data_IF_296560216399
#
_entry.id   IF_296560216399
#
_cell.length_a   1.000
_cell.length_b   1.000
_cell.length_c   1.000
_cell.angle_alpha   90.00
_cell.angle_beta   90.00
_cell.angle_gamma   90.00
#
_symmetry.space_group_name_H-M   'P 1'
#
loop_
_entity.id
_entity.type
_entity.pdbx_description
1 polymer ?
#
# COMPACT_ATOMS: atom_id res chain seq x y z
N UNK A 1 18.05 -17.75 -21.84
CA UNK A 1 17.10 -17.24 -21.49
C UNK A 1 16.98 -17.14 -19.51
N UNK A 2 17.31 -16.00 -19.30
CA UNK A 2 17.72 -15.96 -17.85
C UNK A 2 16.19 -16.05 -17.16
N UNK A 3 16.00 -17.04 -16.27
CA UNK A 3 14.63 -17.45 -15.82
C UNK A 3 14.42 -17.08 -14.25
N UNK A 4 13.43 -15.71 -14.23
CA UNK A 4 12.51 -15.35 -13.66
C UNK A 4 11.77 -16.33 -12.49
N UNK A 5 12.95 -16.55 -11.04
CA UNK A 5 11.87 -17.09 -10.10
C UNK A 5 10.29 -16.56 -9.39
N UNK A 6 9.21 -16.75 -9.92
CA UNK A 6 7.84 -16.03 -8.93
C UNK A 6 7.54 -16.46 -7.55
N UNK A 7 7.43 -15.58 -6.95
CA UNK A 7 6.99 -15.62 -5.86
C UNK A 7 5.87 -15.12 -4.74
N UNK A 8 4.97 -15.82 -4.69
CA UNK A 8 3.68 -14.82 -3.55
C UNK A 8 3.65 -15.26 -2.13
N UNK A 9 3.47 -13.72 -1.80
CA UNK A 9 2.94 -13.67 -0.63
C UNK A 9 1.36 -13.79 -0.47
N UNK A 10 0.65 -14.04 0.50
CA UNK A 10 -0.46 -14.44 0.23
C UNK A 10 -1.28 -14.06 1.55
N UNK A 11 -1.77 -13.14 1.78
CA UNK A 11 -2.33 -12.26 3.30
C UNK A 11 -4.58 -13.48 3.44
N UNK A 12 -4.37 -14.84 3.77
CA UNK A 12 -5.47 -15.38 3.62
C UNK A 12 -6.51 -14.46 4.45
N UNK A 13 -6.31 -13.80 5.02
CA UNK A 13 -7.56 -12.77 6.08
C UNK A 13 -7.49 -12.04 5.90
N UNK A 14 -7.25 -11.34 4.49
CA UNK A 14 -7.87 -9.99 3.75
C UNK A 14 -9.30 -10.44 3.10
N UNK A 15 -9.81 -9.46 3.36
CA UNK A 15 -11.27 -8.98 2.12
C UNK A 15 -12.34 -10.63 3.53
N UNK A 16 -12.02 -10.49 4.75
CA UNK A 16 -12.67 -11.78 5.47
C UNK A 16 -12.89 -13.00 5.21
N UNK A 17 -12.17 -12.82 4.64
CA UNK A 17 -11.37 -14.56 4.46
C UNK A 17 -11.41 -15.11 2.70
N UNK A 18 -11.99 -14.44 2.05
CA UNK A 18 -11.89 -14.99 0.26
C UNK A 18 -10.95 -14.81 0.00
N UNK A 19 -9.74 -14.32 0.24
CA UNK A 19 -8.52 -14.40 -0.36
C UNK A 19 -8.03 -15.28 -0.37
N UNK A 20 -8.21 -16.93 0.32
CA UNK A 20 -8.21 -18.69 -0.20
C UNK A 20 -8.79 -18.83 -1.52
N UNK A 21 -10.01 -18.34 -1.71
CA UNK A 21 -10.82 -18.47 -3.13
C UNK A 21 -10.37 -17.74 -4.25
N UNK A 22 -9.73 -16.69 -3.11
CA UNK A 22 -8.69 -15.74 -4.55
C UNK A 22 -7.31 -16.41 -5.11
N UNK A 23 -6.51 -17.11 -4.23
CA UNK A 23 -5.44 -17.88 -4.59
C UNK A 23 -5.80 -18.87 -5.14
N UNK A 24 -7.01 -19.73 -4.91
CA UNK A 24 -7.02 -20.73 -5.86
C UNK A 24 -7.62 -20.21 -7.43
N UNK A 25 -8.37 -19.25 -7.66
CA UNK A 25 -8.25 -18.78 -9.20
C UNK A 25 -6.99 -18.54 -9.63
N UNK A 26 -6.18 -17.39 -8.87
CA UNK A 26 -4.82 -17.21 -9.39
C UNK A 26 -3.99 -18.80 -9.65
N UNK A 27 -3.96 -19.66 -8.64
CA UNK A 27 -3.43 -20.95 -9.38
C UNK A 27 -3.76 -21.39 -10.15
N UNK A 28 -5.16 -21.49 -10.66
CA UNK A 28 -5.80 -22.03 -11.94
C UNK A 28 -5.14 -21.24 -13.09
N UNK A 29 -5.03 -20.24 -12.76
CA UNK A 29 -4.01 -19.32 -13.84
C UNK A 29 -2.53 -19.71 -14.24
N UNK A 30 -1.97 -20.06 -13.09
CA UNK A 30 -0.45 -20.46 -12.97
C UNK A 30 -0.39 -21.78 -13.74
N UNK A 31 -0.92 -22.71 -13.04
CA UNK A 31 -1.00 -24.19 -13.47
C UNK A 31 -1.58 -24.11 -15.02
N UNK A 32 -2.43 -23.65 -15.32
CA UNK A 32 -2.75 -23.34 -16.79
C UNK A 32 -1.77 -22.90 -18.25
N UNK A 33 -1.23 -22.32 -17.89
CA UNK A 33 0.08 -21.45 -18.33
C UNK A 33 1.70 -22.47 -17.54
N UNK A 34 1.67 -23.15 -17.47
CA UNK A 34 2.74 -24.23 -16.72
C UNK A 34 3.67 -23.18 -16.20
N UNK A 35 3.66 -22.47 -15.10
CA UNK A 35 4.18 -21.14 -14.60
C UNK A 35 4.87 -21.83 -13.41
N UNK A 36 6.19 -22.07 -13.31
CA UNK A 36 6.72 -22.53 -11.68
C UNK A 36 6.64 -20.99 -10.41
N UNK A 37 6.20 -21.33 -9.65
CA UNK A 37 5.80 -20.67 -8.49
C UNK A 37 6.26 -21.42 -7.30
N UNK A 38 6.69 -19.74 -6.42
CA UNK A 38 6.88 -20.37 -4.92
C UNK A 38 5.17 -19.45 -4.42
N UNK A 39 4.90 -20.17 -3.23
CA UNK A 39 4.02 -19.20 -2.54
C UNK A 39 4.04 -19.28 -0.62
N UNK A 40 3.64 -18.32 -0.40
CA UNK A 40 4.21 -18.06 1.42
C UNK A 40 2.72 -17.06 1.85
N UNK A 41 2.24 -18.33 2.63
CA UNK A 41 1.14 -17.43 3.40
C UNK A 41 1.75 -16.93 4.38
N UNK A 42 1.32 -15.54 4.79
CA UNK A 42 1.52 -15.08 5.90
C UNK A 42 0.51 -14.68 7.35
N UNK A 43 0.79 -15.24 8.37
CA UNK A 43 -0.04 -15.58 9.29
C UNK A 43 -0.35 -14.69 10.37
N UNK A 44 0.41 -13.46 10.19
CA UNK A 44 0.81 -12.56 11.54
C UNK A 44 0.96 -11.63 11.01
N UNK A 45 0.74 -9.93 11.35
CA UNK A 45 1.20 -8.84 11.11
C UNK A 45 2.91 -8.71 11.19
N UNK A 46 3.21 -8.32 10.30
CA UNK A 46 4.54 -7.94 9.56
C UNK A 46 5.25 -9.33 9.05
N UNK A 47 4.36 -10.59 9.31
CA UNK A 47 4.85 -11.73 8.63
C UNK A 47 5.39 -11.63 6.99
N UNK A 48 4.28 -10.63 6.85
CA UNK A 48 4.63 -10.56 5.13
C UNK A 48 5.98 -10.12 4.35
N UNK A 49 6.44 -8.76 5.45
CA UNK A 49 7.61 -8.23 5.41
C UNK A 49 8.85 -8.90 5.52
N UNK A 50 8.77 -10.34 6.99
CA UNK A 50 9.89 -11.00 7.21
C UNK A 50 10.10 -12.49 5.85
N UNK A 51 9.11 -12.68 5.28
CA UNK A 51 8.90 -13.39 3.96
C UNK A 51 9.33 -12.41 3.17
N UNK A 52 9.29 -11.51 2.90
CA UNK A 52 10.07 -10.95 1.72
C UNK A 52 11.23 -10.38 2.17
N UNK A 53 11.85 -10.22 3.25
CA UNK A 53 13.57 -10.53 3.74
C UNK A 53 13.89 -11.62 3.07
N UNK A 54 12.76 -12.70 3.68
CA UNK A 54 13.75 -14.20 3.25
C UNK A 54 13.79 -14.54 1.98
N UNK A 55 12.87 -14.56 0.82
CA UNK A 55 13.06 -14.44 -0.16
C UNK A 55 14.06 -13.94 -0.57
N UNK A 56 14.27 -12.20 -0.27
CA UNK A 56 15.04 -11.35 -1.31
C UNK A 56 16.72 -12.05 -0.71
N UNK A 57 17.00 -12.64 0.04
CA UNK A 57 18.08 -13.14 0.44
C UNK A 57 18.14 -14.50 -0.29
N UNK A 58 16.94 -15.23 -0.79
CA UNK A 58 17.67 -16.34 -1.72
C UNK A 58 18.55 -16.21 -3.27
N UNK A 59 19.33 -17.23 -3.36
CA UNK A 59 20.44 -16.84 -4.46
C UNK A 59 19.85 -17.00 -6.09
N UNK A 60 18.62 -15.74 -5.93
CA UNK A 60 18.42 -15.55 -6.85
C UNK A 60 18.09 -14.20 -7.61
N UNK A 61 18.68 -14.01 -8.90
CA UNK A 61 19.37 -12.71 -9.41
C UNK A 61 18.10 -11.42 -10.02
N UNK A 62 16.75 -12.48 -10.33
CA UNK A 62 15.60 -11.92 -10.82
C UNK A 62 14.71 -12.57 -10.30
N UNK A 63 13.58 -12.10 -9.28
CA UNK A 63 13.38 -11.88 -8.16
C UNK A 63 11.72 -11.31 -8.42
N UNK A 64 10.29 -12.12 -8.85
CA UNK A 64 9.32 -11.19 -9.48
C UNK A 64 8.22 -11.90 -7.74
N UNK A 65 7.91 -10.66 -6.95
CA UNK A 65 7.62 -10.92 -5.84
C UNK A 65 6.14 -10.16 -5.76
N UNK A 66 5.01 -11.38 -5.64
CA UNK A 66 3.65 -10.41 -5.52
C UNK A 66 3.15 -10.79 -4.68
N UNK A 67 2.15 -9.74 -3.97
CA UNK A 67 1.77 -9.60 -2.88
C UNK A 67 0.27 -9.82 -3.16
N UNK A 68 -0.41 -10.84 -3.01
CA UNK A 68 -1.90 -11.40 -2.97
C UNK A 68 -2.03 -10.79 -1.39
N UNK A 69 -3.02 -9.33 -1.45
CA UNK A 69 -3.40 -9.01 0.00
C UNK A 69 -3.77 -7.55 -0.12
N UNK A 70 -4.21 -6.80 0.95
CA UNK A 70 -4.72 -4.98 0.47
C UNK A 70 -3.33 -4.27 0.73
N UNK A 71 -3.62 -3.30 1.36
CA UNK A 71 -2.28 -2.00 0.66
C UNK A 71 -1.37 -2.34 1.96
N UNK A 72 -2.34 -3.16 3.26
CA UNK A 72 -1.14 -2.89 4.35
C UNK A 72 -0.67 -4.03 3.76
N UNK A 73 -0.72 -4.90 3.36
CA UNK A 73 0.50 -6.46 3.02
C UNK A 73 1.41 -5.75 2.09
N UNK A 74 1.09 -5.17 1.06
CA UNK A 74 1.94 -4.60 -0.25
C UNK A 74 3.02 -3.51 0.49
N UNK A 75 2.60 -3.11 1.70
CA UNK A 75 3.11 -1.83 2.26
C UNK A 75 3.89 -2.55 3.41
N UNK A 76 3.95 -4.33 3.71
CA UNK A 76 4.79 -5.17 4.36
C UNK A 76 5.85 -5.54 3.91
N UNK A 77 5.52 -6.08 2.57
CA UNK A 77 5.93 -6.75 0.99
C UNK A 77 7.60 -5.50 1.15
N UNK A 78 6.96 -4.65 0.29
CA UNK A 78 7.83 -3.21 0.24
C UNK A 78 8.82 -3.18 1.33
N UNK A 79 8.41 -2.81 2.46
CA UNK A 79 9.72 -3.11 3.74
C UNK A 79 10.41 -3.99 3.81
N UNK A 80 9.81 -4.95 3.12
CA UNK A 80 11.05 -6.31 3.79
C UNK A 80 11.50 -6.70 2.43
N UNK A 81 11.65 -5.87 1.73
CA UNK A 81 12.71 -5.80 0.42
C UNK A 81 13.85 -5.09 0.50
N UNK A 82 14.54 -6.21 1.13
CA UNK A 82 15.99 -5.42 0.87
C UNK A 82 16.97 -5.03 -0.57
N UNK A 83 16.84 -5.31 -1.40
CA UNK A 83 17.33 -5.02 -2.77
C UNK A 83 16.00 -4.95 -3.78
N UNK A 84 15.97 -3.95 -4.35
CA UNK A 84 15.00 -2.89 -5.29
C UNK A 84 15.44 -3.95 -6.68
N UNK A 85 16.77 -3.70 -6.67
CA UNK A 85 17.26 -3.82 -8.08
C UNK A 85 17.36 -4.98 -8.41
N UNK A 86 17.17 -6.34 -7.62
CA UNK A 86 17.23 -7.49 -8.12
C UNK A 86 15.26 -7.86 -7.93
N UNK A 87 14.53 -7.24 -7.47
CA UNK A 87 13.10 -7.40 -7.07
C UNK A 87 11.99 -6.92 -8.17
N UNK A 88 10.94 -7.40 -8.77
CA UNK A 88 10.18 -6.60 -9.66
C UNK A 88 9.11 -7.03 -8.53
N UNK A 89 8.37 -6.57 -8.44
CA UNK A 89 7.17 -6.10 -7.55
C UNK A 89 5.82 -6.17 -8.31
N UNK A 90 4.83 -6.95 -7.88
CA UNK A 90 3.42 -6.76 -8.26
C UNK A 90 2.61 -6.72 -6.93
N UNK A 91 1.31 -6.67 -7.40
CA UNK A 91 0.42 -6.49 -6.52
C UNK A 91 -0.74 -7.26 -6.79
N UNK A 92 -1.63 -8.20 -6.34
CA UNK A 92 -3.07 -8.40 -6.67
C UNK A 92 -3.58 -8.34 -5.61
N UNK A 93 -4.68 -7.32 -6.27
CA UNK A 93 -5.70 -7.07 -4.54
C UNK A 93 -6.85 -7.22 -4.38
N UNK A 94 -6.70 -7.32 -2.68
CA UNK A 94 -7.65 -8.64 -2.08
C UNK A 94 -8.01 -7.25 -1.00
N UNK A 95 -7.69 -6.63 -0.72
CA UNK A 95 -8.33 -5.74 0.81
C UNK A 95 -9.81 -4.89 0.17
N UNK A 96 -9.71 -4.11 1.26
CA UNK A 96 -11.13 -3.54 1.06
C UNK A 96 -10.79 -1.43 0.90
N UNK A 97 -9.54 -1.28 0.34
CA UNK A 97 -9.16 0.43 0.33
C UNK A 97 -8.38 -0.08 -1.12
N UNK A 98 -7.58 -0.90 -1.28
CA UNK A 98 -6.52 -1.41 -2.68
C UNK A 98 -6.03 -0.01 -3.15
N UNK A 99 -6.07 1.26 -2.28
CA UNK A 99 -5.18 1.94 -3.36
C UNK A 99 -4.01 2.44 -3.99
N UNK A 100 -3.03 1.59 -3.57
CA UNK A 100 -2.10 1.56 -4.75
C UNK A 100 -2.36 0.56 -5.67
N UNK A 101 -3.15 -0.51 -5.74
CA UNK A 101 -3.79 -1.21 -7.21
C UNK A 101 -4.68 -0.48 -7.90
N UNK A 102 -5.51 1.05 -7.31
CA UNK A 102 -6.08 2.00 -7.85
C UNK A 102 -5.24 2.87 -8.57
N UNK A 103 -4.39 3.32 -7.83
CA UNK A 103 -3.05 4.61 -8.42
C UNK A 103 -2.66 3.71 -9.59
N UNK A 104 -2.20 2.24 -9.32
CA UNK A 104 -1.54 2.01 -10.52
C UNK A 104 -2.76 0.97 -11.57
N UNK A 105 -3.98 1.76 -11.28
CA UNK A 105 -4.81 1.15 -12.54
C UNK A 105 -5.15 -0.55 -12.66
N UNK A 106 -4.78 -1.33 -11.40
CA UNK A 106 -4.94 -2.48 -11.76
C UNK A 106 -6.11 -3.32 -11.73
N UNK A 107 -5.90 -4.01 -12.53
CA UNK A 107 -7.63 -5.31 -12.32
C UNK A 107 -8.13 -5.79 -10.98
N UNK A 108 -9.19 -5.23 -10.39
CA UNK A 108 -9.84 -6.23 -9.70
C UNK A 108 -9.85 -7.32 -9.32
N UNK A 109 -10.04 -8.03 -10.57
CA UNK A 109 -10.58 -9.48 -10.88
C UNK A 109 -8.90 -9.87 -10.73
N UNK A 110 -8.86 -11.50 -9.96
CA UNK A 110 -7.55 -11.82 -9.80
C UNK A 110 -6.95 -12.52 -10.81
N UNK A 111 -7.60 -13.13 -11.45
CA UNK A 111 -6.84 -13.76 -12.90
C UNK A 111 -6.13 -12.98 -13.66
N UNK A 112 -7.17 -11.88 -14.35
CA UNK A 112 -6.59 -10.71 -14.95
C UNK A 112 -5.38 -10.18 -14.13
N UNK A 113 -5.51 -10.17 -12.98
CA UNK A 113 -3.83 -9.63 -12.51
C UNK A 113 -2.95 -10.46 -12.42
N UNK A 114 -3.28 -11.73 -12.57
CA UNK A 114 -2.47 -12.77 -12.75
C UNK A 114 -1.63 -12.69 -14.12
N UNK A 115 -2.24 -12.84 -15.14
CA UNK A 115 -2.20 -12.86 -16.41
C UNK A 115 -1.70 -11.75 -16.55
N UNK A 116 -1.77 -9.77 -16.18
CA UNK A 116 -0.91 -9.07 -16.15
C UNK A 116 0.22 -8.95 -15.40
N UNK A 117 0.74 -9.94 -14.49
CA UNK A 117 1.92 -9.89 -13.50
C UNK A 117 2.81 -10.81 -14.81
N UNK A 118 2.38 -11.88 -15.63
CA UNK A 118 2.97 -12.96 -16.45
C UNK A 118 3.34 -12.30 -17.65
N UNK A 119 2.57 -11.41 -17.98
CA UNK A 119 2.64 -10.99 -18.84
C UNK A 119 3.97 -9.81 -18.70
N UNK A 120 4.04 -9.20 -17.59
CA UNK A 120 4.98 -7.72 -17.53
C UNK A 120 6.27 -8.74 -17.01
N UNK A 121 6.06 -10.02 -16.85
CA UNK A 121 7.86 -10.69 -16.25
C UNK A 121 8.17 -10.83 -18.11
N UNK A 122 7.48 -11.07 -18.69
CA UNK A 122 8.20 -11.72 -20.44
C UNK A 122 8.79 -9.95 -20.92
N UNK A 123 8.91 -8.88 -20.31
CA UNK A 123 8.99 -7.79 -20.93
C UNK A 123 10.62 -7.74 -19.71
N UNK A 124 11.55 -6.88 -20.55
CA UNK A 124 13.09 -6.50 -19.95
C UNK A 124 12.59 -5.94 -18.30
N UNK A 125 13.97 -6.08 -17.71
CA UNK A 125 13.73 -4.90 -16.30
C UNK A 125 13.73 -3.65 -17.47
N UNK A 126 14.01 -3.17 -17.80
CA UNK A 126 14.35 -1.91 -18.62
C UNK A 126 12.71 -1.40 -19.51
N UNK A 127 11.79 -2.56 -19.39
CA UNK A 127 10.29 -1.55 -19.91
C UNK A 127 9.73 -2.16 -18.68
N UNK A 128 10.20 -2.13 -17.87
CA UNK A 128 9.29 -2.11 -16.52
C UNK A 128 8.95 -1.00 -16.03
N UNK A 129 8.05 0.06 -15.30
CA UNK A 129 7.84 0.89 -14.81
C UNK A 129 8.08 0.99 -13.26
N UNK A 130 8.68 1.80 -13.27
CA UNK A 130 9.79 2.35 -12.02
C UNK A 130 8.62 3.36 -11.53
N UNK A 131 8.17 2.77 -9.88
CA UNK A 131 7.54 3.52 -9.09
C UNK A 131 8.38 4.08 -7.78
N UNK A 132 8.09 5.43 -7.49
CA UNK A 132 8.61 6.16 -6.39
C UNK A 132 8.39 5.44 -5.45
N UNK A 133 8.96 5.43 -4.13
CA UNK A 133 8.51 5.23 -2.65
C UNK A 133 9.34 6.61 -1.68
N UNK A 134 8.47 6.35 -1.06
CA UNK A 134 8.47 7.63 -0.16
C UNK A 134 9.17 7.09 1.42
N UNK A 135 9.92 7.89 2.20
CA UNK A 135 10.36 7.27 3.04
C UNK A 135 10.30 8.04 4.44
N UNK A 136 9.28 7.51 5.84
CA UNK A 136 9.36 8.41 6.85
C UNK A 136 10.09 8.03 8.28
N UNK A 137 10.81 9.02 8.24
CA UNK A 137 11.67 9.05 9.10
C UNK A 137 11.37 9.28 10.47
N UNK A 138 11.20 8.92 11.71
CA UNK A 138 10.88 9.51 13.33
C UNK A 138 12.16 8.94 13.92
N UNK A 139 13.03 9.70 14.49
CA UNK A 139 14.21 9.43 15.03
C UNK A 139 15.21 8.22 13.96
N UNK A 140 15.68 6.91 15.17
CA UNK A 140 15.75 5.82 14.30
C UNK A 140 15.34 5.20 13.59
N UNK A 141 13.88 5.51 13.89
CA UNK A 141 13.00 4.35 12.70
C UNK A 141 12.38 4.99 11.40
N UNK A 142 12.91 4.06 10.29
CA UNK A 142 12.53 4.00 9.07
C UNK A 142 11.54 3.59 8.44
N UNK A 143 10.63 3.97 7.86
CA UNK A 143 9.37 3.19 7.16
C UNK A 143 9.56 3.60 5.74
N UNK A 144 9.32 2.80 4.59
CA UNK A 144 8.83 2.97 3.06
C UNK A 144 7.55 3.16 2.94
N UNK A 145 6.79 4.25 2.39
CA UNK A 145 5.65 4.02 1.83
C UNK A 145 5.54 3.85 0.28
N UNK A 146 4.13 3.68 -0.09
CA UNK A 146 3.87 3.70 -1.64
C UNK A 146 2.86 4.75 -2.10
N UNK A 147 1.99 4.93 -1.01
CA UNK A 147 0.92 5.87 -1.47
C UNK A 147 0.95 7.27 -0.94
N UNK A 148 0.98 7.13 0.43
CA UNK A 148 1.02 8.14 1.32
C UNK A 148 1.16 8.01 2.84
N UNK A 149 1.69 8.84 3.26
CA UNK A 149 2.63 9.34 4.88
C UNK A 149 2.06 10.41 5.42
N UNK A 150 0.62 10.57 6.49
CA UNK A 150 0.11 11.49 6.87
C UNK A 150 0.51 11.89 8.52
N UNK A 151 0.15 12.83 9.33
CA UNK A 151 -0.06 13.35 10.35
C UNK A 151 -1.17 14.14 10.73
N UNK A 152 -2.04 13.89 12.01
CA UNK A 152 -3.26 14.56 12.52
C UNK A 152 -4.06 13.62 12.26
N UNK A 153 -5.17 14.22 11.70
CA UNK A 153 -6.62 13.52 11.58
C UNK A 153 -6.69 12.24 10.57
N UNK A 154 -5.77 12.34 9.54
CA UNK A 154 -5.60 10.99 8.78
C UNK A 154 -5.04 9.76 9.49
N UNK A 155 -3.83 10.22 10.44
CA UNK A 155 -3.45 8.98 11.15
C UNK A 155 -4.36 8.76 12.56
N UNK A 156 -5.33 9.92 12.92
CA UNK A 156 -6.27 9.71 14.34
C UNK A 156 -6.93 8.35 13.59
N UNK A 157 -7.64 8.85 12.66
CA UNK A 157 -8.66 7.75 11.68
C UNK A 157 -8.18 6.63 11.90
N UNK A 158 -6.93 6.13 11.00
CA UNK A 158 -6.48 4.93 10.82
C UNK A 158 -5.91 4.29 12.54
N UNK A 159 -5.65 4.92 13.10
CA UNK A 159 -5.62 4.53 14.39
C UNK A 159 -6.56 3.91 15.17
N UNK A 160 -7.88 5.06 15.12
CA UNK A 160 -9.14 4.28 15.81
C UNK A 160 -9.79 3.57 14.52
N UNK A 161 -9.73 3.16 13.65
CA UNK A 161 -10.00 1.95 12.98
C UNK A 161 -9.46 0.80 12.85
N UNK A 162 -7.95 0.87 13.26
CA UNK A 162 -7.40 -0.42 13.59
C UNK A 162 -7.73 -0.67 14.84
N UNK A 163 -8.49 -0.18 15.78
CA UNK A 163 -8.90 -0.55 17.25
C UNK A 163 -10.38 -0.65 17.26
N UNK A 164 -11.25 -0.46 16.53
CA UNK A 164 -12.53 -0.23 16.45
C UNK A 164 -13.21 -2.03 15.99
N UNK A 165 -13.89 -2.39 16.82
CA UNK A 165 -14.78 -3.50 16.85
C UNK A 165 -15.78 -2.81 16.14
N UNK A 166 -15.65 -1.85 15.98
CA UNK A 166 -17.46 -1.36 14.88
C UNK A 166 -16.84 -1.65 13.31
N UNK A 167 -15.37 -1.75 13.05
CA UNK A 167 -15.33 -2.45 11.95
C UNK A 167 -15.52 -3.44 11.29
N UNK A 168 -15.55 -4.70 12.26
CA UNK A 168 -16.02 -6.15 12.11
C UNK A 168 -17.28 -6.18 11.81
N UNK A 169 -18.48 -5.32 12.58
CA UNK A 169 -20.08 -5.32 13.00
C UNK A 169 -20.14 -4.48 10.91
N UNK A 170 -19.45 -3.31 10.73
CA UNK A 170 -19.84 -2.57 9.71
C UNK A 170 -19.26 -3.07 8.29
N UNK A 171 -18.35 -3.99 8.60
CA UNK A 171 -17.47 -5.15 7.15
C UNK A 171 -18.83 -6.24 6.75
N UNK A 172 -19.26 -6.75 8.08
CA UNK A 172 -20.40 -7.76 7.58
C UNK A 172 -21.69 -7.43 7.02
N UNK A 173 -21.98 -5.78 7.10
CA UNK A 173 -22.82 -5.09 6.60
C UNK A 173 -22.54 -4.76 5.17
N UNK A 174 -21.23 -4.55 4.36
CA UNK A 174 -20.77 -4.26 3.96
C UNK A 174 -20.59 -2.50 3.72
N UNK A 175 -20.93 -1.92 4.69
CA UNK A 175 -20.84 -0.42 4.74
C UNK A 175 -19.41 0.02 5.34
N UNK A 176 -18.49 -0.77 5.17
CA UNK A 176 -16.70 -0.47 5.57
C UNK A 176 -16.22 1.25 5.19
N UNK A 177 -17.33 1.63 3.94
CA UNK A 177 -16.97 2.90 3.46
C UNK A 177 -17.61 4.23 4.62
N UNK A 178 -18.64 3.86 4.75
CA UNK A 178 -19.40 4.53 6.02
C UNK A 178 -18.56 4.66 7.04
N UNK A 179 -17.30 3.57 7.95
CA UNK A 179 -16.87 3.78 9.02
C UNK A 179 -16.03 4.48 8.89
N UNK A 180 -15.28 4.96 7.66
CA UNK A 180 -14.16 5.81 7.67
C UNK A 180 -14.68 7.32 7.38
N UNK A 181 -15.94 7.29 7.00
CA UNK A 181 -16.64 8.29 6.92
C UNK A 181 -16.98 9.03 8.51
N UNK A 182 -17.51 8.24 9.33
CA UNK A 182 -18.37 8.40 10.63
C UNK A 182 -16.88 8.44 11.93
N UNK A 183 -15.47 7.71 11.55
CA UNK A 183 -14.40 7.91 12.32
C UNK A 183 -14.24 9.19 11.65
N UNK A 184 -13.93 9.50 10.74
CA UNK A 184 -13.13 11.27 10.17
C UNK A 184 -14.45 12.01 10.68
N UNK A 185 -15.64 11.84 10.33
CA UNK A 185 -16.46 12.78 11.11
C UNK A 185 -16.87 13.03 12.82
N UNK A 186 -15.80 12.33 13.93
CA UNK A 186 -15.93 12.12 15.41
C UNK A 186 -14.56 12.71 15.18
N UNK A 187 -13.79 11.98 14.81
CA UNK A 187 -12.11 12.70 15.07
C UNK A 187 -11.68 14.16 15.07
N UNK A 188 -13.02 14.88 13.51
CA UNK A 188 -12.86 15.91 13.89
C UNK A 188 -13.17 16.88 14.44
N UNK A 189 -14.05 16.17 15.45
CA UNK A 189 -14.79 17.27 15.84
C UNK A 189 -14.07 16.97 17.93
N UNK A 190 -13.20 15.92 17.88
CA UNK A 190 -12.67 15.27 18.96
C UNK A 190 -10.98 15.58 18.55
N UNK A 191 -10.36 15.78 17.64
CA UNK A 191 -8.96 15.93 18.10
C UNK A 191 -9.07 17.46 18.46
N UNK A 192 -7.55 17.33 18.78
CA UNK A 192 -6.69 18.83 19.25
C UNK A 192 -6.11 19.18 17.58
N UNK A 193 -6.05 20.34 17.54
CA UNK A 193 -5.23 21.02 16.42
C UNK A 193 -4.24 21.35 17.09
N UNK A 194 -2.67 21.67 16.79
CA UNK A 194 -1.49 22.08 17.53
C UNK A 194 -0.81 23.31 16.29
N UNK A 195 0.14 23.72 16.65
CA UNK A 195 1.17 24.76 15.27
C UNK A 195 2.11 23.72 14.72
N UNK A 196 2.36 24.13 13.96
CA UNK A 196 3.48 23.16 13.15
C UNK A 196 4.50 24.43 12.10
N UNK A 197 5.56 23.83 11.99
CA UNK A 197 6.10 24.62 11.06
C UNK A 197 6.93 23.58 10.48
N UNK A 198 6.55 23.47 8.55
CA UNK A 198 6.63 22.34 7.78
C UNK A 198 8.22 23.05 6.98
N UNK A 199 8.88 22.76 6.53
CA UNK A 199 9.73 23.06 5.69
C UNK A 199 10.15 21.62 4.36
N UNK A 200 9.97 22.20 3.52
CA UNK A 200 10.34 21.52 2.08
C UNK A 200 11.62 21.91 1.69
N UNK A 201 12.10 20.89 1.21
CA UNK A 201 13.70 20.95 0.72
C UNK A 201 14.41 22.12 1.62
N UNK A 202 14.78 23.33 1.09
CA UNK A 202 15.88 24.06 1.29
C UNK A 202 14.84 25.20 1.96
N UNK A 203 13.93 25.23 1.74
CA UNK A 203 13.01 26.19 1.86
C UNK A 203 12.85 26.87 3.13
N UNK A 204 12.87 27.93 3.67
CA UNK A 204 12.09 28.77 4.74
C UNK A 204 10.84 27.68 5.23
N UNK A 205 11.25 27.76 6.84
CA UNK A 205 9.98 26.96 7.29
C UNK A 205 8.94 27.75 7.40
N UNK A 206 7.52 26.80 6.48
CA UNK A 206 6.04 27.30 6.59
C UNK A 206 5.39 27.76 7.73
N UNK A 207 4.92 28.62 8.62
CA UNK A 207 4.45 28.37 9.57
C UNK A 207 2.87 28.15 9.68
N UNK A 208 2.21 27.06 10.11
CA UNK A 208 0.59 26.54 9.88
C UNK A 208 0.34 26.42 11.34
N UNK A 209 -0.50 27.74 11.68
CA UNK A 209 -1.34 27.23 13.13
C UNK A 209 -2.79 26.68 13.15
N UNK A 210 -2.87 25.97 13.72
CA UNK A 210 -4.54 25.10 14.03
C UNK A 210 -4.30 23.95 13.00
N UNK A 211 -3.15 23.55 12.87
CA UNK A 211 -3.28 22.05 11.73
C UNK A 211 -4.43 21.15 12.25
N UNK A 212 -4.80 20.45 11.47
CA UNK A 212 -5.85 19.70 11.19
C UNK A 212 -5.08 17.92 10.91
N UNK A 213 -4.50 18.58 9.76
CA UNK A 213 -3.75 17.28 9.26
C UNK A 213 -2.62 17.89 7.70
N UNK A 214 -1.55 16.73 7.87
CA UNK A 214 -0.69 17.02 6.53
C UNK A 214 -0.05 15.56 6.40
N UNK A 215 -0.20 14.95 4.89
CA UNK A 215 0.08 14.20 4.35
C UNK A 215 1.06 14.78 3.08
N UNK A 216 2.23 13.87 3.23
CA UNK A 216 3.07 13.42 1.83
C UNK A 216 2.53 12.49 0.98
N UNK A 217 2.08 12.84 0.01
CA UNK A 217 1.84 12.21 -1.19
C UNK A 217 2.24 11.53 -2.67
N UNK A 218 2.48 10.70 -2.92
CA UNK A 218 3.11 9.68 -4.00
C UNK A 218 2.09 9.26 -5.23
N UNK A 219 0.61 9.22 -4.68
CA UNK A 219 -0.85 8.76 -5.86
C UNK A 219 -1.66 9.87 -5.57
N UNK A 220 -2.01 10.36 -6.23
CA UNK A 220 -3.57 11.76 -6.36
C UNK A 220 -4.85 11.21 -5.25
N UNK A 221 -4.55 10.18 -5.05
CA UNK A 221 -6.02 9.63 -4.13
C UNK A 221 -4.94 8.71 -3.03
N UNK A 222 -6.30 9.00 -1.67
CA UNK A 222 -5.95 8.08 -0.26
C UNK A 222 -7.41 7.42 -0.27
N UNK A 223 -7.26 6.92 0.88
CA UNK A 223 -8.14 6.09 1.97
C UNK A 223 -9.96 5.66 1.39
N UNK A 224 -9.66 5.22 0.18
CA UNK A 224 -10.48 4.21 -0.99
C UNK A 224 -10.69 5.46 -2.05
N UNK A 225 -10.36 6.42 -2.55
CA UNK A 225 -9.83 7.18 -3.87
C UNK A 225 -10.74 8.42 -3.56
N UNK A 226 -10.59 8.70 -2.15
CA UNK A 226 -10.29 10.26 -2.17
C UNK A 226 -9.15 11.23 -2.94
N UNK A 227 -9.79 11.82 -3.63
CA UNK A 227 -8.53 12.77 -3.95
C UNK A 227 -7.61 13.65 -2.97
N UNK A 228 -7.02 13.50 -3.03
CA UNK A 228 -5.87 14.45 -1.85
C UNK A 228 -5.11 15.15 -2.64
N UNK A 229 -4.42 14.87 -3.56
CA UNK A 229 -2.88 15.71 -4.29
C UNK A 229 -3.42 15.27 -5.66
N UNK A 230 -3.81 16.38 -6.49
CA UNK A 230 -4.24 15.65 -7.90
C UNK A 230 -3.37 15.82 -8.93
N UNK A 231 -1.82 16.85 -8.24
CA UNK A 231 -0.80 16.71 -9.16
C UNK A 231 -0.14 15.86 -8.90
N UNK A 232 -0.26 14.83 -8.02
CA UNK A 232 0.70 13.40 -7.72
C UNK A 232 1.07 13.09 -8.77
N UNK A 233 2.42 12.47 -8.96
CA UNK A 233 2.89 11.38 -9.81
C UNK A 233 3.67 10.58 -9.25
N UNK A 234 3.54 9.45 -8.84
CA UNK A 234 4.57 8.13 -8.44
C UNK A 234 5.99 7.72 -9.38
N UNK A 235 6.28 8.39 -10.15
CA UNK A 235 7.17 8.44 -11.24
C UNK A 235 7.94 9.68 -11.57
N UNK A 236 7.58 10.56 -10.89
CA UNK A 236 8.46 11.95 -10.92
C UNK A 236 9.79 12.34 -9.93
N UNK A 237 9.87 11.41 -9.37
CA UNK A 237 11.09 11.80 -8.15
C UNK A 237 10.43 12.60 -6.66
N UNK A 238 9.62 13.02 -6.82
CA UNK A 238 8.43 14.03 -5.90
C UNK A 238 7.34 13.67 -5.20
N UNK A 239 7.89 13.57 -3.55
CA UNK A 239 6.07 14.07 -3.10
C UNK A 239 5.24 15.70 -3.14
N UNK A 240 4.64 14.95 -3.24
CA UNK A 240 2.78 15.96 -3.08
C UNK A 240 2.23 16.32 -1.67
N UNK A 241 2.26 17.61 -1.59
CA UNK A 241 1.82 17.65 -0.50
C UNK A 241 0.51 18.03 -0.08
N UNK A 242 -0.36 17.28 0.74
CA UNK A 242 -1.55 18.07 1.45
C UNK A 242 -1.78 18.62 2.64
N UNK A 243 -2.44 19.59 2.91
CA UNK A 243 -2.78 19.79 4.11
C UNK A 243 -4.00 20.38 4.64
N UNK A 244 -4.85 21.19 5.70
CA UNK A 244 -5.31 21.48 6.34
C UNK A 244 -5.13 22.24 7.25
N UNK A 245 -5.04 23.67 7.60
CA UNK A 245 -4.89 24.40 8.89
C UNK A 245 -5.69 25.71 8.85
N UNK A 246 -5.70 26.35 9.92
CA UNK A 246 -6.65 27.35 10.18
C UNK A 246 -8.33 27.75 10.31
N UNK A 247 -8.30 26.32 9.52
CA UNK A 247 -9.93 26.32 9.58
C UNK A 247 -10.51 26.45 10.69
N UNK A 248 -12.09 26.85 11.27
CA UNK A 248 -12.81 26.61 12.71
C UNK A 248 -13.21 25.14 12.38
N UNK A 249 -13.15 24.64 13.84
CA UNK A 249 -13.87 23.15 13.68
C UNK A 249 -15.16 22.85 13.84
#
# INVERSE_FOLDING_TARGET
>A
MGGYMLYFIINEKSKSGNAKQIWKEIEEVLKVRNVSYQAFVSEYRGHAGKLATEICAMDDNDICLVAVGGDGTANEVINGITDFEKVRFGVIPTGSGNDLARGLSLSKDPKNGAIHILNAMKKSREDTWCMDLGEVSLGDKKRLFAISAGIGLDALVCKKALKSTIKDILNKIRLGKLTYLVLTVQSLFTMQTADAELFFDQEKGLQKKRMIFTAAMNFKAEGGGVPMAPAASACDGKLSFCETAGIPK
#
